data_IF_029202496532
#
_entry.id   IF_029202496532
#
_cell.length_a   1.000
_cell.length_b   1.000
_cell.length_c   1.000
_cell.angle_alpha   90.00
_cell.angle_beta   90.00
_cell.angle_gamma   90.00
#
_symmetry.space_group_name_H-M   'P 1'
#
loop_
_entity.id
_entity.type
_entity.pdbx_description
1 polymer ?
#
# COMPACT_ATOMS: atom_id res chain seq x y z
N UNK A 1 -5.38 33.94 44.76
CA UNK A 1 -6.35 33.01 44.10
C UNK A 1 -5.93 32.71 42.75
N UNK A 2 -5.00 32.21 42.43
CA UNK A 2 -4.47 31.51 40.86
C UNK A 2 -5.85 31.05 40.25
N UNK A 3 -5.68 31.45 38.78
CA UNK A 3 -6.57 30.35 37.81
C UNK A 3 -5.62 29.72 36.92
N UNK A 4 -5.46 28.68 36.74
CA UNK A 4 -4.20 28.05 35.69
C UNK A 4 -5.06 28.15 34.30
N UNK A 5 -4.58 28.68 33.17
CA UNK A 5 -5.19 28.64 32.21
C UNK A 5 -4.52 27.57 31.48
N UNK A 6 -4.99 26.59 31.01
CA UNK A 6 -5.07 25.99 30.41
C UNK A 6 -5.05 25.72 29.00
N UNK A 7 -3.92 25.57 28.54
CA UNK A 7 -3.39 25.85 27.39
C UNK A 7 -4.22 24.54 26.73
N UNK A 8 -4.87 24.42 25.57
CA UNK A 8 -5.43 23.52 24.81
C UNK A 8 -4.20 22.92 23.59
N UNK A 9 -3.66 21.71 23.98
CA UNK A 9 -3.22 20.73 22.84
C UNK A 9 -3.48 20.89 21.35
N UNK A 10 -2.86 21.22 20.48
CA UNK A 10 -3.19 20.82 19.01
C UNK A 10 -3.74 19.01 18.78
N UNK A 11 -4.52 19.31 18.12
CA UNK A 11 -5.15 18.05 17.85
C UNK A 11 -4.17 17.69 16.71
N UNK A 12 -4.32 16.43 17.19
CA UNK A 12 -3.52 15.26 16.12
C UNK A 12 -3.88 14.48 15.27
N UNK A 13 -3.63 14.40 14.33
CA UNK A 13 -4.44 13.29 13.07
C UNK A 13 -5.05 11.96 13.43
N UNK A 14 -4.14 11.74 14.81
CA UNK A 14 -4.63 10.12 15.63
C UNK A 14 -5.99 10.62 16.26
N UNK A 15 -6.27 11.84 16.76
CA UNK A 15 -7.30 12.22 17.84
C UNK A 15 -8.41 12.29 16.76
N UNK A 16 -8.27 13.40 15.57
CA UNK A 16 -9.47 13.46 14.44
C UNK A 16 -9.87 11.78 13.82
N UNK A 17 -9.44 10.48 14.17
CA UNK A 17 -9.54 9.46 13.45
C UNK A 17 -10.29 8.68 14.72
N UNK A 18 -9.87 8.77 15.88
CA UNK A 18 -10.61 8.44 16.96
C UNK A 18 -12.31 8.64 17.21
N UNK A 19 -12.13 9.98 16.92
CA UNK A 19 -14.09 10.54 16.92
C UNK A 19 -14.85 9.99 15.91
N UNK A 20 -14.13 9.44 14.78
CA UNK A 20 -14.90 8.63 13.84
C UNK A 20 -15.54 7.59 14.19
N UNK A 21 -14.14 6.80 15.03
CA UNK A 21 -14.94 5.36 15.54
C UNK A 21 -16.26 5.47 16.16
N UNK A 22 -16.01 6.24 17.67
CA UNK A 22 -16.76 6.59 18.31
C UNK A 22 -17.75 7.15 18.00
N UNK A 23 -18.10 7.66 16.84
CA UNK A 23 -19.68 8.30 16.05
C UNK A 23 -20.32 7.16 15.36
N UNK A 24 -19.42 6.37 14.87
CA UNK A 24 -20.08 5.21 14.44
C UNK A 24 -20.48 3.98 15.43
N UNK A 25 -20.50 3.87 16.69
CA UNK A 25 -20.73 3.16 17.44
C UNK A 25 -21.83 3.57 18.43
N UNK A 26 -21.59 4.82 18.79
CA UNK A 26 -22.94 5.38 18.92
C UNK A 26 -24.18 5.42 18.81
N UNK A 27 -24.39 5.30 17.46
CA UNK A 27 -25.65 5.37 16.53
C UNK A 27 -26.34 3.84 16.56
N UNK A 28 -25.60 2.49 17.01
CA UNK A 28 -26.18 0.91 16.87
C UNK A 28 -26.20 0.95 18.24
N UNK A 29 -26.43 1.79 19.52
CA UNK A 29 -26.71 1.62 20.75
C UNK A 29 -27.51 2.06 22.07
N UNK A 30 -28.30 2.62 21.40
CA UNK A 30 -30.09 3.18 21.71
C UNK A 30 -30.81 2.40 21.50
N UNK A 31 -31.39 1.48 21.92
CA UNK A 31 -32.31 0.38 22.40
C UNK A 31 -31.48 -0.47 23.04
N UNK A 32 -32.21 -0.37 24.33
CA UNK A 32 -32.81 -1.64 24.98
C UNK A 32 -32.66 -1.33 26.44
N UNK A 33 -33.50 -1.05 27.63
CA UNK A 33 -33.35 -1.10 29.01
C UNK A 33 -33.10 -2.74 29.07
N UNK A 34 -32.11 -2.81 30.31
CA UNK A 34 -32.00 -3.68 31.40
C UNK A 34 -32.95 -3.75 32.36
N UNK A 35 -33.34 -5.12 33.13
CA UNK A 35 -33.25 -5.13 33.92
C UNK A 35 -32.17 -6.14 34.76
N UNK A 36 -31.53 -6.56 36.46
CA UNK A 36 -30.51 -6.68 36.42
C UNK A 36 -30.92 -8.01 37.09
N UNK A 37 -30.39 -9.64 36.89
CA UNK A 37 -30.11 -10.50 38.19
C UNK A 37 -29.48 -11.87 37.98
N UNK A 38 -28.78 -12.85 38.25
CA UNK A 38 -28.40 -14.21 38.75
C UNK A 38 -27.48 -14.54 38.18
N UNK A 39 -26.37 -15.09 38.85
CA UNK A 39 -25.29 -16.33 38.55
C UNK A 39 -25.69 -17.56 38.05
N UNK A 40 -25.14 -17.61 36.78
CA UNK A 40 -24.68 -19.25 36.64
C UNK A 40 -23.36 -19.86 36.00
N UNK A 41 -22.65 -20.85 36.36
CA UNK A 41 -21.77 -20.93 35.93
C UNK A 41 -21.66 -21.92 34.56
N UNK A 42 -20.87 -21.15 33.83
CA UNK A 42 -21.19 -22.29 32.30
C UNK A 42 -19.67 -22.53 31.89
N UNK A 43 -19.07 -23.65 32.00
CA UNK A 43 -18.04 -23.37 31.18
C UNK A 43 -17.57 -22.93 29.73
N UNK A 44 -16.73 -22.65 29.58
CA UNK A 44 -16.23 -22.15 28.25
C UNK A 44 -15.39 -23.29 27.71
N UNK A 45 -16.13 -23.53 26.13
CA UNK A 45 -15.55 -24.26 24.91
C UNK A 45 -13.99 -23.81 24.69
N UNK A 46 -13.36 -24.69 24.64
CA UNK A 46 -11.92 -24.55 23.77
C UNK A 46 -12.02 -23.32 22.79
N UNK A 47 -11.04 -22.40 23.33
CA UNK A 47 -10.71 -21.37 22.00
C UNK A 47 -9.78 -22.09 20.60
N UNK A 48 -10.71 -22.11 19.16
CA UNK A 48 -10.22 -22.26 17.79
C UNK A 48 -9.09 -22.02 18.00
N UNK A 49 -7.40 -21.72 18.25
CA UNK A 49 -5.97 -21.68 17.72
C UNK A 49 -6.64 -21.50 16.40
N UNK A 50 -6.61 -19.87 15.88
CA UNK A 50 -6.13 -19.70 14.15
C UNK A 50 -4.80 -19.79 14.20
N UNK A 51 -4.34 -20.62 12.69
CA UNK A 51 -3.17 -21.00 12.93
C UNK A 51 -2.13 -19.89 12.60
N UNK A 52 -1.15 -20.00 13.41
CA UNK A 52 -0.55 -19.01 12.74
C UNK A 52 -0.09 -18.49 11.52
N UNK A 53 0.09 -17.27 11.49
CA UNK A 53 0.80 -17.06 9.67
C UNK A 53 2.71 -16.67 9.64
N UNK A 54 3.23 -18.03 9.80
CA UNK A 54 4.71 -17.98 10.10
C UNK A 54 5.02 -18.09 9.07
N UNK A 55 5.79 -16.94 8.46
CA UNK A 55 6.80 -17.40 6.93
C UNK A 55 7.61 -18.44 7.13
N UNK A 56 7.37 -19.43 6.23
CA UNK A 56 8.50 -20.51 5.80
C UNK A 56 9.65 -20.39 5.38
N UNK A 57 10.49 -20.57 5.11
CA UNK A 57 11.78 -20.71 4.34
C UNK A 57 12.07 -19.97 3.52
N UNK A 58 12.67 -18.65 3.06
CA UNK A 58 12.59 -18.08 1.98
C UNK A 58 13.73 -18.30 0.92
N UNK A 59 14.55 -19.67 1.44
CA UNK A 59 15.79 -19.76 1.04
C UNK A 59 15.68 -20.75 -0.49
N UNK A 60 14.52 -21.48 -0.76
CA UNK A 60 13.94 -22.35 -2.06
C UNK A 60 13.02 -21.81 -2.74
N UNK A 61 12.94 -19.97 -2.68
CA UNK A 61 11.18 -19.55 -3.84
C UNK A 61 11.99 -19.48 -5.13
N UNK A 62 12.18 -20.68 -6.21
CA UNK A 62 12.96 -20.55 -7.10
C UNK A 62 11.20 -20.90 -7.78
N UNK A 63 10.36 -20.20 -8.50
CA UNK A 63 9.39 -20.36 -8.59
C UNK A 63 9.26 -21.11 -10.54
N UNK A 64 9.57 -22.77 -9.76
CA UNK A 64 8.79 -23.28 -10.86
C UNK A 64 7.53 -23.95 -10.79
N UNK A 65 7.01 -23.38 -11.86
CA UNK A 65 5.23 -23.44 -11.84
C UNK A 65 4.77 -25.10 -12.21
N UNK A 66 5.34 -25.68 -11.17
CA UNK A 66 3.99 -27.23 -11.44
C UNK A 66 3.97 -27.60 -9.52
N UNK A 67 3.21 -27.33 -9.26
CA UNK A 67 2.44 -28.14 -8.63
C UNK A 67 1.16 -28.26 -7.52
N UNK A 68 0.07 -27.63 -7.61
CA UNK A 68 -1.47 -28.22 -7.09
C UNK A 68 -2.49 -29.45 -6.88
N UNK A 69 -1.72 -29.96 -6.56
CA UNK A 69 -2.73 -31.29 -6.03
C UNK A 69 -3.70 -31.17 -4.88
N UNK A 70 -5.05 -31.06 -5.47
CA UNK A 70 -6.13 -31.44 -4.95
C UNK A 70 -6.14 -32.31 -3.89
N UNK A 71 -6.77 -32.53 -2.75
CA UNK A 71 -7.11 -33.46 -2.25
C UNK A 71 -9.03 -33.26 -1.84
N UNK A 72 -10.03 -34.49 -2.31
CA UNK A 72 -10.09 -35.77 -2.08
C UNK A 72 -11.75 -35.61 -2.84
N UNK A 73 -11.96 -36.53 -3.81
CA UNK A 73 -13.16 -37.43 -3.31
C UNK A 73 -13.03 -38.67 -4.10
N UNK A 74 -13.94 -39.39 -4.23
CA UNK A 74 -13.08 -40.88 -3.57
C UNK A 74 -13.30 -41.77 -4.49
N UNK A 75 -12.62 -43.05 -4.59
CA UNK A 75 -12.38 -44.54 -5.03
C UNK A 75 -12.79 -44.46 -6.50
N UNK A 76 -11.56 -45.53 -7.26
CA UNK A 76 -11.86 -46.81 -7.18
C UNK A 76 -10.60 -47.09 -8.48
N UNK A 77 -10.01 -48.08 -7.61
CA UNK A 77 -8.87 -49.37 -8.09
C UNK A 77 -8.08 -49.25 -9.75
N UNK A 78 -7.05 -49.95 -9.77
CA UNK A 78 -5.78 -50.68 -9.86
C UNK A 78 -4.75 -50.34 -10.38
N UNK A 79 -3.66 -51.55 -9.45
CA UNK A 79 -2.46 -52.06 -10.40
C UNK A 79 -1.20 -51.44 -10.95
N UNK A 80 -0.35 -51.72 -10.68
CA UNK A 80 1.10 -51.97 -11.21
C UNK A 80 1.96 -50.56 -11.80
N UNK A 81 3.50 -50.26 -11.39
CA UNK A 81 4.31 -51.45 -10.90
C UNK A 81 6.06 -50.68 -11.60
N UNK A 82 7.04 -51.65 -10.33
CA UNK A 82 8.26 -51.37 -10.96
C UNK A 82 8.92 -49.80 -11.17
N UNK A 83 9.95 -49.21 -10.46
CA UNK A 83 10.80 -50.19 -9.75
C UNK A 83 12.12 -48.93 -9.50
N UNK A 84 13.09 -48.73 -8.48
CA UNK A 84 14.61 -48.80 -8.11
C UNK A 84 14.85 -47.34 -9.06
N UNK A 85 15.93 -46.24 -8.07
CA UNK A 85 17.12 -46.86 -6.97
C UNK A 85 17.52 -45.73 -6.69
N UNK A 86 18.10 -45.64 -5.34
CA UNK A 86 19.33 -45.47 -4.88
C UNK A 86 19.91 -44.24 -4.51
N UNK A 87 20.06 -43.33 -3.89
CA UNK A 87 21.40 -43.35 -2.91
C UNK A 87 22.76 -42.99 -3.31
N UNK A 88 23.60 -41.99 -3.53
CA UNK A 88 25.15 -41.71 -2.67
C UNK A 88 24.48 -40.24 -1.95
N UNK A 89 25.69 -40.53 -0.93
CA UNK A 89 25.73 -39.72 -0.02
C UNK A 89 27.38 -39.37 0.10
N UNK A 90 27.84 -37.93 -0.01
CA UNK A 90 29.74 -38.05 -0.27
C UNK A 90 29.44 -36.84 1.20
N UNK A 91 30.39 -36.66 1.55
CA UNK A 91 30.68 -35.50 3.12
C UNK A 91 31.66 -34.65 2.90
N UNK A 92 32.13 -33.48 3.25
CA UNK A 92 32.88 -32.13 4.07
C UNK A 92 33.99 -33.06 3.34
N UNK A 93 34.56 -31.74 3.49
CA UNK A 93 36.71 -31.40 3.78
C UNK A 93 36.28 -30.06 4.14
N UNK A 94 37.27 -29.76 5.43
CA UNK A 94 37.64 -28.65 5.83
C UNK A 94 38.67 -27.68 4.82
N UNK A 95 38.59 -26.74 4.78
CA UNK A 95 40.49 -25.84 5.24
C UNK A 95 40.01 -24.41 5.17
N UNK A 96 41.04 -24.26 6.44
CA UNK A 96 41.36 -22.75 6.74
C UNK A 96 42.18 -22.17 6.58
N UNK A 97 42.17 -20.70 6.24
CA UNK A 97 43.31 -19.60 5.77
C UNK A 97 42.96 -18.39 5.56
N UNK A 98 42.87 -17.66 6.73
CA UNK A 98 43.30 -16.21 6.95
C UNK A 98 44.05 -15.75 6.08
N UNK A 99 43.79 -14.31 5.77
CA UNK A 99 44.48 -13.21 6.26
C UNK A 99 44.27 -11.43 5.71
N UNK A 100 43.89 -10.47 5.50
CA UNK A 100 44.21 -9.09 5.87
C UNK A 100 44.58 -8.40 4.37
N UNK A 101 43.57 -7.71 3.95
CA UNK A 101 44.02 -5.95 3.75
C UNK A 101 43.63 -5.84 2.59
N UNK A 102 42.86 -3.85 2.74
CA UNK A 102 43.44 -2.93 1.83
C UNK A 102 42.17 -2.36 0.94
N UNK A 103 41.55 -1.62 1.28
CA UNK A 103 40.80 -0.38 0.49
C UNK A 103 41.72 0.11 -0.33
N UNK A 104 40.31 0.39 -2.03
CA UNK A 104 41.07 0.77 -3.13
C UNK A 104 40.04 1.79 -3.14
N UNK A 105 40.17 3.15 -3.49
CA UNK A 105 39.62 3.96 -4.17
C UNK A 105 39.87 4.02 -5.43
N UNK A 106 38.64 3.83 -6.23
CA UNK A 106 38.76 3.71 -7.79
C UNK A 106 38.09 5.20 -8.66
N UNK A 107 38.32 5.86 -8.90
CA UNK A 107 37.99 6.59 -9.57
C UNK A 107 38.26 6.32 -10.97
N UNK A 108 37.12 6.23 -12.00
CA UNK A 108 37.16 6.17 -13.17
C UNK A 108 36.53 6.93 -13.96
N UNK A 109 37.16 7.75 -14.81
CA UNK A 109 36.97 8.67 -16.14
C UNK A 109 35.59 8.29 -16.97
N UNK A 110 35.09 9.42 -17.24
CA UNK A 110 33.72 9.23 -18.61
C UNK A 110 34.50 8.27 -19.76
N UNK A 111 33.43 7.27 -19.60
CA UNK A 111 33.71 6.44 -21.70
C UNK A 111 32.69 6.52 -21.75
N UNK A 112 32.21 7.07 -23.10
CA UNK A 112 31.03 7.03 -23.97
C UNK A 112 30.84 5.45 -24.38
N UNK A 113 29.60 4.77 -24.40
CA UNK A 113 29.15 3.79 -25.50
C UNK A 113 28.04 4.06 -25.61
N UNK A 114 27.77 4.02 -26.52
CA UNK A 114 25.94 4.06 -26.80
C UNK A 114 25.84 2.69 -27.30
N UNK A 115 25.22 2.27 -26.01
CA UNK A 115 23.68 1.29 -25.81
C UNK A 115 22.33 1.69 -25.88
N UNK A 116 21.27 1.58 -26.81
CA UNK A 116 19.85 1.91 -27.03
C UNK A 116 19.17 1.09 -25.63
N UNK A 117 19.28 1.77 -24.64
CA UNK A 117 18.00 1.57 -23.66
C UNK A 117 16.83 2.55 -23.79
N UNK A 118 15.61 1.97 -24.01
CA UNK A 118 14.57 2.93 -24.01
C UNK A 118 14.44 3.49 -22.74
N UNK A 119 14.62 4.38 -22.20
CA UNK A 119 14.40 5.33 -20.79
C UNK A 119 13.03 6.17 -21.18
N UNK A 120 12.27 5.41 -20.45
CA UNK A 120 10.50 5.36 -20.78
C UNK A 120 10.49 6.17 -19.08
N UNK A 121 11.25 7.56 -19.00
CA UNK A 121 11.73 8.11 -18.07
C UNK A 121 10.44 9.23 -18.72
N UNK A 122 8.94 9.16 -18.47
CA UNK A 122 8.08 10.43 -19.18
C UNK A 122 8.50 11.75 -18.41
N UNK A 123 8.52 12.70 -19.09
CA UNK A 123 8.47 13.67 -18.11
C UNK A 123 7.65 14.33 -17.46
N UNK A 124 7.31 13.83 -16.16
CA UNK A 124 5.84 14.40 -15.41
C UNK A 124 6.09 15.73 -15.16
N UNK A 125 5.15 16.48 -15.98
CA UNK A 125 5.19 17.53 -15.34
C UNK A 125 4.67 18.14 -14.19
N UNK A 126 5.42 18.55 -13.41
CA UNK A 126 4.78 19.04 -11.79
C UNK A 126 3.79 20.24 -12.58
N UNK A 127 2.13 19.65 -11.84
CA UNK A 127 1.51 20.79 -11.89
C UNK A 127 1.72 22.23 -11.48
N UNK A 128 1.00 23.52 -11.41
CA UNK A 128 1.10 24.63 -11.37
C UNK A 128 0.98 24.84 -10.18
N UNK A 129 2.23 25.72 -8.78
CA UNK A 129 1.14 25.71 -7.33
C UNK A 129 0.56 26.48 -7.67
N UNK A 130 -0.40 26.33 -6.74
CA UNK A 130 -1.91 27.05 -6.37
C UNK A 130 -1.88 28.21 -5.82
N UNK A 131 -1.81 29.48 -6.55
CA UNK A 131 -2.29 30.65 -5.99
C UNK A 131 -3.27 30.45 -4.53
N UNK A 132 -2.55 30.75 -3.28
CA UNK A 132 -3.47 30.88 -1.98
C UNK A 132 -4.57 31.41 -2.46
N UNK A 133 -5.51 30.69 -1.61
CA UNK A 133 -7.09 30.90 -1.96
C UNK A 133 -6.73 32.19 -0.35
N UNK A 134 -6.68 33.17 -0.57
CA UNK A 134 -6.79 34.42 0.06
C UNK A 134 -8.21 34.72 0.63
N UNK A 135 -8.05 34.46 2.58
CA UNK A 135 -9.68 34.74 3.36
C UNK A 135 -10.46 35.63 3.18
N UNK A 136 -10.09 36.51 1.84
CA UNK A 136 -11.12 37.67 1.90
C UNK A 136 -12.03 37.27 0.89
N UNK A 137 -13.11 36.72 0.74
CA UNK A 137 -14.38 37.41 0.33
C UNK A 137 -15.75 36.86 1.21
N UNK A 138 -15.84 37.49 2.09
CA UNK A 138 -17.18 37.74 2.70
C UNK A 138 -17.30 39.23 2.24
N UNK A 139 -17.88 39.17 1.08
CA UNK A 139 -18.79 40.46 0.25
C UNK A 139 -19.87 40.12 0.87
N UNK A 140 -20.60 41.00 1.15
CA UNK A 140 -21.59 41.51 1.61
C UNK A 140 -22.81 41.92 0.42
N UNK A 141 -23.54 41.04 0.61
CA UNK A 141 -24.47 41.17 -0.95
C UNK A 141 -25.33 42.58 -0.12
N UNK A 142 -25.10 43.49 -1.26
CA UNK A 142 -25.87 44.40 -2.25
C UNK A 142 -26.28 44.61 -3.51
N UNK A 143 -27.38 44.68 -3.34
CA UNK A 143 -27.50 44.42 -4.69
C UNK A 143 -27.06 45.51 -5.62
N UNK A 144 -27.16 45.14 -7.09
CA UNK A 144 -27.70 46.04 -8.15
C UNK A 144 -27.97 44.54 -9.37
N UNK A 145 -29.04 44.68 -10.33
CA UNK A 145 -29.45 43.93 -11.54
C UNK A 145 -28.57 44.39 -12.53
N UNK A 146 -28.01 43.79 -13.09
CA UNK A 146 -27.58 44.11 -14.59
C UNK A 146 -26.34 43.33 -15.41
N UNK A 147 -27.27 42.58 -16.67
CA UNK A 147 -26.46 41.90 -17.50
C UNK A 147 -25.98 40.66 -17.50
N UNK A 148 -26.56 39.67 -18.11
CA UNK A 148 -26.24 38.01 -18.30
C UNK A 148 -25.32 38.08 -19.72
N UNK A 149 -23.73 37.88 -19.15
CA UNK A 149 -22.97 36.95 -19.34
C UNK A 149 -23.33 35.59 -19.00
N UNK A 150 -23.67 34.60 -19.58
CA UNK A 150 -23.34 32.90 -19.47
C UNK A 150 -21.62 32.89 -18.68
N UNK A 151 -22.23 32.56 -17.74
CA UNK A 151 -20.82 32.43 -16.92
C UNK A 151 -20.49 30.92 -17.16
N UNK A 152 -19.09 30.59 -17.85
CA UNK A 152 -18.99 29.15 -18.50
C UNK A 152 -19.25 28.59 -16.94
N UNK A 153 -19.54 27.40 -17.02
CA UNK A 153 -20.21 26.39 -15.34
C UNK A 153 -18.47 26.14 -15.60
N UNK A 154 -18.05 25.34 -14.42
CA UNK A 154 -16.98 24.79 -14.09
C UNK A 154 -17.50 23.93 -14.55
N UNK A 155 -16.01 23.16 -15.57
CA UNK A 155 -16.42 22.01 -16.26
C UNK A 155 -15.92 20.52 -15.15
N UNK A 156 -15.75 21.16 -13.84
CA UNK A 156 -15.54 20.43 -13.13
C UNK A 156 -16.05 20.83 -11.63
N UNK A 157 -16.56 19.81 -10.66
CA UNK A 157 -17.03 20.06 -9.33
C UNK A 157 -15.92 20.18 -7.99
N UNK A 158 -16.24 21.14 -7.77
CA UNK A 158 -14.82 21.74 -6.43
C UNK A 158 -15.53 20.56 -5.60
N UNK A 159 -14.54 19.63 -5.30
CA UNK A 159 -14.65 18.61 -4.14
C UNK A 159 -14.11 19.33 -2.96
N UNK A 160 -13.28 20.38 -2.83
CA UNK A 160 -13.06 21.20 -1.62
C UNK A 160 -13.98 22.62 -0.93
N UNK A 161 -15.24 22.31 -1.08
CA UNK A 161 -16.23 23.20 -1.02
C UNK A 161 -16.86 22.98 0.06
N UNK A 162 -16.83 21.92 0.74
CA UNK A 162 -17.53 21.30 1.98
C UNK A 162 -16.41 21.99 3.07
N UNK A 163 -17.15 23.15 3.54
CA UNK A 163 -16.08 23.58 4.46
C UNK A 163 -16.62 22.99 6.08
N UNK A 164 -17.35 21.81 6.29
CA UNK A 164 -18.34 21.58 7.27
C UNK A 164 -17.36 20.55 8.06
N UNK A 165 -16.22 19.64 7.45
CA UNK A 165 -15.58 18.79 8.11
C UNK A 165 -14.36 19.50 8.42
N UNK A 166 -13.69 19.61 8.85
CA UNK A 166 -12.25 20.46 9.85
C UNK A 166 -11.06 19.57 9.33
N UNK A 167 -11.23 17.90 9.51
CA UNK A 167 -10.11 17.21 9.36
C UNK A 167 -10.19 17.46 7.53
N UNK A 168 -10.91 17.62 6.59
CA UNK A 168 -10.55 17.85 5.25
C UNK A 168 -9.46 19.01 5.02
N UNK A 169 -9.25 19.85 5.75
CA UNK A 169 -8.54 21.12 5.98
C UNK A 169 -8.68 21.58 4.44
N UNK A 170 -9.81 21.93 4.08
CA UNK A 170 -10.14 22.66 2.67
C UNK A 170 -9.55 23.76 2.18
N UNK A 171 -9.03 24.74 3.17
CA UNK A 171 -8.12 25.82 2.75
C UNK A 171 -6.73 25.34 2.17
N UNK A 172 -5.82 24.48 2.68
CA UNK A 172 -4.68 23.82 2.80
C UNK A 172 -4.87 23.07 1.75
N UNK A 173 -5.60 21.58 0.91
CA UNK A 173 -5.59 20.98 0.36
C UNK A 173 -5.26 21.00 -0.99
N UNK A 174 -5.25 22.60 -1.99
CA UNK A 174 -4.40 22.48 -2.90
C UNK A 174 -2.95 22.10 -2.65
N UNK A 175 -2.47 23.23 -1.67
CA UNK A 175 -1.14 22.97 -1.07
C UNK A 175 -0.47 22.14 -0.66
N UNK A 176 -1.10 21.28 0.14
CA UNK A 176 -0.82 19.63 0.82
C UNK A 176 -0.63 18.16 -0.53
N UNK A 177 -1.58 18.95 -1.26
CA UNK A 177 -1.18 17.63 -2.27
C UNK A 177 -0.27 18.52 -3.60
N UNK A 178 -0.37 19.33 -3.80
CA UNK A 178 1.04 20.20 -4.37
C UNK A 178 2.29 19.52 -3.47
N UNK A 179 2.65 19.25 -2.36
CA UNK A 179 3.89 19.31 -2.16
C UNK A 179 3.79 17.63 -1.67
N UNK A 180 2.61 17.09 -1.76
CA UNK A 180 2.49 15.52 -1.83
C UNK A 180 3.29 15.39 -3.33
N UNK A 181 3.02 16.06 -4.45
CA UNK A 181 3.24 15.67 -5.80
C UNK A 181 4.72 16.64 -5.87
N UNK A 182 5.16 16.84 -5.32
CA UNK A 182 6.38 17.29 -5.20
C UNK A 182 7.70 16.63 -4.73
N UNK A 183 6.88 15.58 -3.35
CA UNK A 183 7.70 14.82 -2.42
C UNK A 183 8.07 13.36 -2.95
N UNK A 184 6.69 12.97 -3.48
CA UNK A 184 6.71 11.97 -4.11
C UNK A 184 7.84 11.91 -5.40
N UNK A 185 8.68 12.81 -6.19
CA UNK A 185 9.30 12.43 -6.96
C UNK A 185 11.37 12.60 -6.60
N UNK A 186 10.74 12.97 -4.92
CA UNK A 186 12.11 12.76 -3.91
C UNK A 186 12.85 11.69 -3.61
N UNK A 187 12.33 10.95 -3.28
CA UNK A 187 11.89 9.47 -2.20
C UNK A 187 11.33 8.77 -3.01
N UNK A 188 12.01 8.22 -4.11
CA UNK A 188 11.54 6.97 -4.85
C UNK A 188 12.71 5.96 -5.13
N UNK A 189 12.68 4.84 -4.41
CA UNK A 189 14.00 3.88 -5.02
C UNK A 189 13.70 3.87 -6.46
N UNK A 190 15.29 3.73 -6.88
CA UNK A 190 15.10 3.20 -8.67
C UNK A 190 14.86 1.60 -8.73
N UNK A 191 14.20 1.62 -9.65
CA UNK A 191 13.71 0.15 -9.91
C UNK A 191 14.43 -0.67 -10.32
N UNK A 192 16.32 -0.37 -10.71
CA UNK A 192 16.77 -1.26 -10.93
C UNK A 192 17.23 -1.91 -9.38
N UNK A 193 17.28 -1.41 -8.32
CA UNK A 193 18.01 -1.86 -7.40
C UNK A 193 18.21 -3.32 -6.95
N UNK A 194 16.92 -4.05 -6.90
CA UNK A 194 17.15 -5.65 -7.18
C UNK A 194 18.07 -6.22 -7.81
N UNK A 195 18.77 -5.22 -9.43
CA UNK A 195 19.81 -6.01 -10.16
C UNK A 195 21.02 -5.48 -9.52
N UNK A 196 21.21 -4.03 -9.36
CA UNK A 196 22.69 -3.79 -9.26
C UNK A 196 22.78 -3.46 -7.61
N UNK A 197 22.15 -3.79 -6.53
CA UNK A 197 22.44 -3.70 -4.93
C UNK A 197 22.74 -5.27 -4.64
N UNK A 198 21.30 -5.96 -4.73
CA UNK A 198 20.97 -7.16 -4.14
C UNK A 198 22.06 -8.12 -5.02
N UNK A 199 22.26 -9.02 -4.52
CA UNK A 199 23.03 -10.19 -4.91
C UNK A 199 21.84 -11.62 -4.07
N UNK A 200 21.46 -11.60 -3.02
CA UNK A 200 21.19 -12.55 -2.48
C UNK A 200 19.34 -12.43 -2.50
N UNK A 201 19.16 -11.39 -2.82
CA UNK A 201 17.12 -11.10 -2.29
C UNK A 201 17.37 -10.90 -3.97
N UNK A 202 15.84 -11.38 -3.63
CA UNK A 202 15.57 -11.60 -5.31
C UNK A 202 13.82 -10.75 -5.32
N UNK A 203 13.25 -10.40 -6.31
CA UNK A 203 12.20 -9.99 -6.90
C UNK A 203 11.05 -10.75 -5.90
N UNK A 204 11.15 -11.95 -5.71
CA UNK A 204 10.37 -13.08 -5.59
C UNK A 204 10.52 -13.01 -4.12
N UNK A 205 11.98 -12.99 -3.52
CA UNK A 205 11.72 -12.92 -2.31
C UNK A 205 10.93 -12.09 -1.80
N UNK A 206 11.02 -10.87 -2.22
CA UNK A 206 10.28 -9.70 -1.82
C UNK A 206 9.00 -9.83 -1.82
N UNK A 207 8.33 -10.26 -3.03
CA UNK A 207 7.39 -10.62 -3.07
C UNK A 207 6.60 -11.20 -1.88
N UNK A 208 6.97 -12.40 -1.69
CA UNK A 208 6.78 -13.71 -0.42
C UNK A 208 6.66 -12.61 0.40
N UNK A 209 7.42 -11.97 1.19
CA UNK A 209 7.53 -11.21 2.22
C UNK A 209 6.50 -10.45 2.55
N UNK A 210 5.88 -9.01 1.29
CA UNK A 210 4.98 -8.65 1.44
C UNK A 210 4.01 -8.92 1.34
N UNK A 211 3.14 -10.39 0.66
CA UNK A 211 2.13 -11.16 0.23
C UNK A 211 2.33 -11.83 2.09
N UNK A 212 3.15 -11.92 2.85
CA UNK A 212 2.99 -12.40 4.55
C UNK A 212 2.83 -11.32 4.92
N UNK A 213 3.49 -10.35 4.99
CA UNK A 213 3.14 -8.68 5.94
C UNK A 213 1.69 -7.96 5.60
N UNK A 214 0.79 -8.46 4.42
CA UNK A 214 -0.15 -8.45 4.75
C UNK A 214 -1.11 -9.32 5.41
N UNK A 215 -0.34 -10.37 5.42
CA UNK A 215 -1.30 -11.53 6.68
C UNK A 215 -1.28 -10.81 8.27
N UNK A 216 -0.01 -10.44 8.20
CA UNK A 216 0.27 -9.70 9.47
C UNK A 216 -0.08 -8.57 9.56
N UNK A 217 -1.06 -7.65 9.13
CA UNK A 217 -1.26 -6.53 8.90
C UNK A 217 -2.88 -7.02 9.07
N UNK A 218 -3.39 -7.92 8.64
CA UNK A 218 -4.80 -8.03 9.29
C UNK A 218 -4.73 -8.73 10.40
N UNK A 219 -3.63 -9.65 11.42
CA UNK A 219 -3.56 -10.10 12.34
C UNK A 219 -3.58 -8.98 13.59
N UNK A 220 -2.66 -8.01 13.11
CA UNK A 220 -2.69 -6.86 14.04
C UNK A 220 -3.80 -5.86 13.77
N UNK A 221 -4.94 -6.20 12.91
CA UNK A 221 -5.55 -5.05 12.41
C UNK A 221 -5.11 -3.62 12.11
N UNK A 222 -4.00 -3.44 11.61
CA UNK A 222 -3.22 -2.09 10.83
C UNK A 222 -3.80 -1.49 10.10
N UNK A 223 -3.81 -0.06 10.07
CA UNK A 223 -4.47 0.47 9.10
C UNK A 223 -3.64 0.04 7.63
N UNK A 224 -4.23 0.33 6.59
CA UNK A 224 -3.96 0.72 5.25
C UNK A 224 -2.46 1.29 5.32
N UNK A 225 -2.29 2.78 5.83
CA UNK A 225 -0.94 3.24 5.88
C UNK A 225 0.65 2.86 6.10
N UNK A 226 0.12 1.98 7.22
CA UNK A 226 1.22 1.27 7.91
C UNK A 226 1.81 0.64 7.19
N UNK A 227 0.86 -0.36 6.04
CA UNK A 227 1.62 -1.47 4.99
C UNK A 227 1.71 -1.05 4.28
N UNK A 228 1.56 0.03 3.73
CA UNK A 228 2.07 1.11 2.38
C UNK A 228 3.40 1.45 2.82
N UNK A 229 3.47 2.40 4.03
CA UNK A 229 4.87 3.03 4.51
C UNK A 229 5.66 2.05 4.72
N UNK A 230 5.41 0.19 5.26
CA UNK A 230 6.58 -0.58 5.61
C UNK A 230 6.85 -1.32 4.35
N UNK A 231 6.10 -1.42 3.06
CA UNK A 231 6.87 -1.68 2.04
C UNK A 231 7.42 -0.54 1.12
N UNK A 232 7.59 0.58 1.52
CA UNK A 232 8.60 2.14 1.05
C UNK A 232 9.91 1.64 1.61
N UNK A 233 9.57 1.60 3.09
CA UNK A 233 10.88 1.23 4.05
C UNK A 233 11.72 0.45 3.60
N UNK A 234 10.80 -0.87 3.48
CA UNK A 234 11.95 -1.77 2.69
C UNK A 234 12.38 -1.64 1.36
N UNK A 235 11.63 -1.62 0.64
CA UNK A 235 12.12 -0.77 -0.83
C UNK A 235 13.09 -0.20 -0.83
N UNK A 236 13.45 0.82 0.28
CA UNK A 236 13.98 2.40 0.15
C UNK A 236 15.45 1.45 1.07
N UNK A 237 15.66 0.43 1.74
CA UNK A 237 16.49 0.07 2.58
C UNK A 237 17.24 -0.88 1.87
N UNK A 238 16.41 -1.96 0.79
CA UNK A 238 17.24 -2.46 -0.36
C UNK A 238 18.02 -1.57 -1.41
N UNK A 239 17.33 -0.67 -1.18
CA UNK A 239 18.09 -0.01 -2.67
C UNK A 239 19.04 0.78 -2.48
N UNK A 240 19.55 0.93 -1.07
CA UNK A 240 20.63 1.58 -0.32
C UNK A 240 21.56 0.68 0.10
N UNK A 241 21.31 -0.62 0.85
CA UNK A 241 22.14 -1.62 1.55
C UNK A 241 21.56 -2.90 0.91
N UNK A 242 22.92 -3.58 1.04
CA UNK A 242 23.19 -5.31 0.27
C UNK A 242 22.74 -6.02 1.33
N UNK A 243 21.67 -6.96 1.29
CA UNK A 243 20.97 -7.38 2.49
C UNK A 243 20.71 -9.43 2.16
N UNK A 244 21.35 -10.21 3.30
CA UNK A 244 21.24 -11.51 2.83
C UNK A 244 20.12 -11.74 3.38
N UNK A 245 19.45 -12.84 2.40
CA UNK A 245 18.16 -13.69 2.42
C UNK A 245 17.87 -13.92 4.03
N UNK A 246 18.42 -14.70 4.67
CA UNK A 246 17.90 -14.96 5.92
C UNK A 246 17.53 -13.56 6.98
N UNK A 247 17.80 -12.31 6.63
CA UNK A 247 17.48 -10.95 7.47
C UNK A 247 16.65 -10.71 6.66
N UNK A 248 16.25 -10.74 5.77
CA UNK A 248 14.92 -10.49 4.87
C UNK A 248 13.46 -10.18 5.64
N UNK A 249 13.47 -11.27 6.42
CA UNK A 249 11.95 -11.53 7.54
C UNK A 249 12.36 -10.32 8.26
N UNK A 250 13.72 -10.45 8.86
CA UNK A 250 14.05 -9.39 9.93
C UNK A 250 13.49 -7.74 9.54
N UNK A 251 14.47 -7.78 8.34
CA UNK A 251 13.96 -5.92 7.79
C UNK A 251 12.61 -5.86 7.84
N UNK A 252 11.69 -6.57 7.68
CA UNK A 252 10.05 -6.68 7.14
C UNK A 252 9.18 -6.27 8.21
N UNK A 253 9.43 -7.23 9.74
CA UNK A 253 9.22 -6.91 10.59
C UNK A 253 9.18 -5.48 11.41
N UNK A 254 10.85 -5.22 11.47
CA UNK A 254 11.25 -4.27 11.88
C UNK A 254 11.01 -2.88 11.02
N UNK A 255 10.59 -3.20 9.83
CA UNK A 255 10.50 -1.91 8.93
C UNK A 255 8.36 -2.14 9.05
N UNK A 256 7.87 -3.11 9.49
CA UNK A 256 6.40 -2.98 10.00
C UNK A 256 6.21 -2.05 11.27
N UNK A 257 7.28 -2.16 12.37
CA UNK A 257 7.09 -1.80 13.56
C UNK A 257 7.50 -0.46 13.69
N UNK A 258 8.11 0.02 12.72
CA UNK A 258 8.77 1.63 12.63
C UNK A 258 7.26 2.32 11.92
N UNK A 259 7.01 1.84 11.26
CA UNK A 259 5.83 1.94 10.29
C UNK A 259 4.26 2.27 11.27
N UNK A 260 4.61 1.05 12.15
CA UNK A 260 3.04 1.24 13.11
C UNK A 260 3.41 2.16 13.84
N UNK A 261 4.95 2.22 14.82
CA UNK A 261 4.96 3.50 15.51
C UNK A 261 4.75 4.94 15.17
N UNK A 262 4.87 4.72 13.64
CA UNK A 262 4.34 6.08 13.08
C UNK A 262 3.21 6.47 12.82
N UNK A 263 2.47 5.87 12.42
CA UNK A 263 0.94 6.04 11.55
C UNK A 263 -0.09 5.39 12.39
N UNK A 264 0.50 4.33 13.51
CA UNK A 264 -0.91 4.07 14.50
C UNK A 264 -1.16 4.69 15.56
N UNK A 265 -2.33 4.68 15.88
CA UNK A 265 -2.42 5.02 17.21
C UNK A 265 -2.11 4.64 18.44
N UNK A 266 -2.26 3.00 18.29
CA UNK A 266 -1.48 2.09 19.40
C UNK A 266 -0.71 0.94 18.55
N UNK A 267 0.03 1.36 18.56
CA UNK A 267 1.18 0.64 17.85
C UNK A 267 1.25 -0.53 18.69
N UNK A 268 1.44 -2.08 17.87
CA UNK A 268 2.15 -3.20 18.39
C UNK A 268 3.13 -3.16 18.70
N UNK A 269 3.87 -3.70 20.10
CA UNK A 269 5.27 -3.63 21.11
C UNK A 269 5.71 -4.84 19.97
N UNK A 270 7.19 -4.51 20.57
CA UNK A 270 8.28 -5.38 19.59
C UNK A 270 8.16 -7.18 19.95
N UNK A 271 7.64 -7.25 20.81
CA UNK A 271 7.55 -8.48 21.83
C UNK A 271 6.47 -9.40 20.15
N UNK A 272 5.67 -8.67 20.23
CA UNK A 272 4.65 -8.88 18.97
C UNK A 272 5.03 -9.13 18.08
N UNK A 273 6.07 -8.45 17.45
CA UNK A 273 6.73 -8.65 16.06
C UNK A 273 7.53 -9.71 16.09
N UNK A 274 8.47 -9.93 17.37
CA UNK A 274 8.76 -11.43 17.54
C UNK A 274 8.28 -12.38 17.71
N UNK A 275 6.79 -12.45 18.76
CA UNK A 275 6.21 -13.63 18.70
C UNK A 275 5.39 -13.92 17.12
N UNK A 276 5.33 -12.83 16.34
CA UNK A 276 4.68 -13.11 14.66
C UNK A 276 5.59 -14.10 13.94
N UNK A 277 6.96 -14.04 14.36
CA UNK A 277 8.02 -14.58 13.57
C UNK A 277 8.21 -15.59 14.18
N UNK A 278 7.06 -16.30 14.95
CA UNK A 278 7.68 -17.92 15.91
C UNK A 278 9.09 -17.10 16.93
N UNK A 279 9.43 -16.23 17.39
CA UNK A 279 10.61 -15.99 17.92
C UNK A 279 11.70 -16.23 17.24
N UNK A 280 12.09 -16.59 15.98
CA UNK A 280 12.96 -16.34 15.12
C UNK A 280 13.68 -15.42 15.22
N UNK A 281 14.02 -14.29 15.18
CA UNK A 281 14.75 -13.23 15.81
C UNK A 281 14.05 -12.32 17.49
N UNK A 282 14.79 -12.09 17.65
CA UNK A 282 15.11 -11.19 19.25
C UNK A 282 14.82 -10.25 19.61
N UNK A 283 14.65 -9.51 20.49
CA UNK A 283 14.10 -8.27 20.92
C UNK A 283 14.94 -7.13 20.32
N UNK A 284 16.31 -7.30 20.80
CA UNK A 284 17.85 -7.37 20.51
C UNK A 284 18.07 -7.25 19.17
N UNK A 285 17.88 -7.84 18.40
CA UNK A 285 17.99 -8.11 17.16
C UNK A 285 17.23 -6.83 15.65
N UNK A 286 15.80 -6.98 16.59
CA UNK A 286 15.13 -6.04 15.83
C UNK A 286 15.46 -4.34 16.32
N UNK A 287 15.69 -4.40 17.61
CA UNK A 287 16.51 -3.22 17.94
C UNK A 287 17.73 -2.43 17.10
N UNK A 288 18.33 -3.71 17.00
CA UNK A 288 19.76 -3.19 15.86
C UNK A 288 18.97 -3.07 14.78
N UNK A 289 18.05 -3.72 14.27
CA UNK A 289 17.61 -3.63 13.14
C UNK A 289 17.21 -1.86 13.02
N UNK A 290 16.54 -2.09 13.96
CA UNK A 290 15.65 -0.38 13.80
C UNK A 290 16.07 0.72 13.21
N UNK A 291 18.03 0.68 15.00
CA UNK A 291 18.33 1.38 14.61
C UNK A 291 18.97 1.79 13.24
N UNK A 292 19.60 0.53 12.60
CA UNK A 292 20.27 0.69 11.02
C UNK A 292 19.12 1.16 9.79
N UNK A 293 18.05 1.01 10.00
CA UNK A 293 16.92 1.27 9.06
C UNK A 293 16.84 2.94 9.38
N UNK A 294 16.42 3.38 10.87
CA UNK A 294 16.05 4.52 11.14
C UNK A 294 17.91 5.73 10.40
N UNK A 295 19.23 5.44 11.00
CA UNK A 295 20.05 5.62 10.08
C UNK A 295 20.50 5.73 8.82
N UNK A 296 19.59 5.01 8.26
CA UNK A 296 19.74 4.97 6.68
C UNK A 296 19.08 5.79 6.26
N UNK A 297 17.62 6.28 6.56
CA UNK A 297 16.48 6.72 6.48
C UNK A 297 17.08 8.37 6.91
N UNK A 298 18.02 8.68 7.50
CA UNK A 298 18.37 9.88 8.22
C UNK A 298 17.20 10.39 9.66
N UNK A 299 16.28 9.49 10.36
CA UNK A 299 15.00 10.02 10.58
C UNK A 299 13.86 10.32 9.91
N UNK A 300 14.48 10.26 8.27
CA UNK A 300 13.21 11.06 7.37
C UNK A 300 12.28 10.19 6.74
N UNK A 301 11.80 9.52 7.83
CA UNK A 301 11.00 8.34 7.18
C UNK A 301 8.99 8.04 6.41
N UNK A 302 8.93 9.15 6.09
CA UNK A 302 7.81 9.45 5.53
C UNK A 302 7.67 9.73 4.06
N UNK A 303 6.98 9.40 3.47
CA UNK A 303 7.06 9.37 2.02
C UNK A 303 5.26 9.43 1.51
N UNK A 304 4.86 10.07 0.75
CA UNK A 304 3.84 10.20 0.16
C UNK A 304 3.56 8.45 -0.66
N UNK A 305 2.56 7.73 -0.46
CA UNK A 305 2.19 6.41 -0.71
C UNK A 305 1.26 6.31 -1.87
N UNK A 306 0.55 5.37 -3.01
CA UNK A 306 -0.57 5.68 -3.66
C UNK A 306 -1.73 5.74 -2.54
N UNK A 307 -1.96 4.92 -1.43
CA UNK A 307 -2.80 5.34 -0.26
C UNK A 307 -2.76 6.92 -0.32
N UNK A 308 -2.06 7.39 -0.25
CA UNK A 308 -2.30 9.02 0.32
C UNK A 308 -2.83 9.69 -0.63
N UNK A 309 -2.31 9.52 -2.35
CA UNK A 309 -3.12 9.77 -3.18
C UNK A 309 -4.73 9.38 -3.73
N UNK A 310 -4.61 8.34 -3.06
CA UNK A 310 -6.10 7.67 -3.71
C UNK A 310 -7.51 7.93 -3.00
N UNK A 311 -7.00 8.47 -1.54
CA UNK A 311 -8.40 9.38 -0.58
C UNK A 311 -8.94 10.59 -1.55
N UNK A 312 -7.69 11.35 -2.18
CA UNK A 312 -8.50 12.15 -2.59
C UNK A 312 -9.03 12.14 -4.48
N UNK A 313 -8.81 10.73 -4.89
CA UNK A 313 -8.84 11.04 -6.53
C UNK A 313 -10.40 9.97 -6.25
N UNK A 314 -10.69 9.05 -5.02
CA UNK A 314 -12.01 8.74 -5.03
C UNK A 314 -12.89 9.52 -4.50
N UNK A 315 -12.52 10.90 -3.35
CA UNK A 315 -13.39 12.05 -3.69
C UNK A 315 -13.92 12.81 -4.90
N UNK A 316 -12.91 13.03 -5.91
CA UNK A 316 -12.69 13.24 -7.04
C UNK A 316 -13.61 12.31 -7.82
N UNK A 317 -13.84 11.29 -7.86
CA UNK A 317 -14.80 10.22 -8.73
C UNK A 317 -15.81 10.33 -7.82
N UNK A 318 -16.48 9.98 -6.63
CA UNK A 318 -17.58 10.23 -6.69
C UNK A 318 -18.59 11.68 -6.67
N UNK A 319 -17.40 12.58 -6.62
CA UNK A 319 -18.38 13.86 -6.94
C UNK A 319 -19.67 14.08 -8.46
N UNK A 320 -19.17 13.15 -9.46
CA UNK A 320 -20.08 12.67 -9.94
C UNK A 320 -20.38 11.12 -10.07
N UNK A 321 -20.48 10.50 -8.95
CA UNK A 321 -20.54 8.72 -9.40
C UNK A 321 -22.06 8.48 -8.93
N UNK A 322 -22.76 7.65 -9.27
CA UNK A 322 -24.04 7.48 -8.82
C UNK A 322 -24.01 6.22 -8.21
N UNK A 323 -22.77 5.21 -8.58
CA UNK A 323 -22.47 4.32 -7.44
C UNK A 323 -22.39 3.89 -6.53
N UNK A 324 -22.43 3.23 -5.37
CA UNK A 324 -22.43 2.99 -4.05
C UNK A 324 -20.76 3.48 -3.75
N UNK A 325 -20.40 4.18 -3.14
CA UNK A 325 -19.07 4.77 -2.84
C UNK A 325 -18.46 3.99 -2.57
N UNK A 326 -18.79 2.51 -1.37
CA UNK A 326 -18.08 1.72 -0.90
C UNK A 326 -17.54 0.55 -1.47
N UNK A 327 -18.26 0.42 -2.57
CA UNK A 327 -17.70 -0.28 -3.54
C UNK A 327 -16.57 -0.17 -4.89
N UNK A 328 -16.25 1.02 -5.17
CA UNK A 328 -15.50 1.99 -5.66
C UNK A 328 -14.27 1.50 -4.98
N UNK A 329 -14.10 2.57 -3.10
CA UNK A 329 -13.58 2.57 -2.47
C UNK A 329 -12.33 1.01 -2.32
N UNK A 330 -13.22 0.19 -2.04
CA UNK A 330 -12.67 -1.22 -1.81
C UNK A 330 -11.96 -1.98 -3.11
N UNK A 331 -12.41 -1.63 -4.38
CA UNK A 331 -12.19 -2.17 -5.39
C UNK A 331 -10.78 -1.19 -5.89
N UNK A 332 -11.31 -0.50 -5.54
CA UNK A 332 -9.24 0.71 -5.84
C UNK A 332 -8.19 0.40 -5.33
N UNK A 333 -9.27 0.38 -3.88
CA UNK A 333 -7.82 0.00 -2.61
C UNK A 333 -6.67 -1.44 -2.75
N UNK A 334 -7.90 -2.28 -3.45
CA UNK A 334 -8.09 -3.94 -3.68
C UNK A 334 -7.06 -3.43 -4.60
N UNK A 335 -6.80 -2.62 -5.97
CA UNK A 335 -6.17 -2.65 -6.97
C UNK A 335 -4.84 -1.63 -6.74
N UNK A 336 -4.70 -0.95 -5.96
CA UNK A 336 -3.66 -0.43 -5.52
C UNK A 336 -3.12 -1.30 -4.71
N UNK A 337 -3.02 -1.75 -3.53
CA UNK A 337 -2.65 -3.13 -2.75
C UNK A 337 -2.06 -3.79 -3.59
N UNK A 338 -2.80 -4.54 -4.38
CA UNK A 338 -1.65 -5.70 -5.36
C UNK A 338 -0.45 -5.13 -6.13
N UNK A 339 -0.52 -3.95 -6.49
CA UNK A 339 0.78 -3.32 -6.82
C UNK A 339 2.29 -3.24 -5.84
N UNK A 340 1.75 -3.65 -4.79
CA UNK A 340 3.19 -3.82 -3.38
C UNK A 340 3.81 -5.09 -3.71
N UNK A 341 2.97 -6.28 -3.98
CA UNK A 341 3.54 -7.52 -4.17
C UNK A 341 4.46 -7.38 -5.39
N UNK A 342 3.93 -6.64 -7.05
CA UNK A 342 4.75 -6.86 -7.56
C UNK A 342 5.81 -5.68 -8.26
N UNK A 343 6.70 -6.10 -8.02
CA UNK A 343 8.07 -5.15 -8.28
C UNK A 343 7.95 -4.08 -9.23
N UNK A 344 7.55 -4.79 -10.04
CA UNK A 344 7.51 -4.05 -11.58
C UNK A 344 6.47 -2.61 -11.73
N UNK A 345 6.14 -2.51 -10.60
CA UNK A 345 4.63 -1.30 -10.08
C UNK A 345 5.92 0.05 -9.29
N UNK A 346 7.08 -0.31 -9.14
CA UNK A 346 8.07 0.81 -8.54
C UNK A 346 8.60 1.97 -9.86
N UNK A 347 8.21 1.54 -11.02
CA UNK A 347 8.32 2.12 -12.58
C UNK A 347 7.03 3.51 -12.38
N UNK A 348 6.40 3.44 -11.67
CA UNK A 348 5.06 4.29 -11.64
C UNK A 348 5.34 5.13 -10.65
N UNK A 349 4.72 6.34 -10.68
CA UNK A 349 4.71 7.19 -9.07
C UNK A 349 3.68 6.63 -8.97
N UNK A 350 3.47 6.92 -7.36
CA UNK A 350 2.74 6.84 -6.56
C UNK A 350 0.89 7.41 -7.05
N UNK A 351 0.99 8.63 -7.38
CA UNK A 351 0.07 9.59 -8.13
C UNK A 351 -1.18 8.62 -8.79
N UNK A 352 -0.23 8.06 -10.31
CA UNK A 352 -0.17 7.56 -11.22
C UNK A 352 -0.60 5.98 -10.89
N UNK A 353 -0.52 5.37 -10.05
CA UNK A 353 -0.91 4.50 -9.63
C UNK A 353 -2.22 4.05 -9.11
N UNK A 354 -2.38 5.28 -7.92
CA UNK A 354 -3.54 5.85 -7.54
C UNK A 354 -4.42 6.19 -8.50
N UNK A 355 -4.00 7.16 -9.55
CA UNK A 355 -5.09 7.46 -10.92
C UNK A 355 -5.59 6.26 -11.64
N UNK A 356 -4.51 5.36 -11.86
CA UNK A 356 -5.29 4.17 -12.52
C UNK A 356 -6.17 3.21 -12.07
N UNK A 357 -5.47 3.37 -10.22
CA UNK A 357 -6.59 2.07 -9.56
C UNK A 357 -8.19 2.69 -9.86
N UNK A 358 -7.98 4.62 -9.42
CA UNK A 358 -9.52 4.51 -9.87
C UNK A 358 -9.92 4.58 -11.02
N UNK A 359 -9.19 4.71 -12.07
CA UNK A 359 -10.14 4.83 -13.67
C UNK A 359 -10.29 2.96 -13.55
N UNK A 360 -9.61 1.87 -13.13
CA UNK A 360 -9.95 0.63 -13.50
C UNK A 360 -10.98 0.44 -13.01
N UNK A 361 -11.22 0.98 -10.77
CA UNK A 361 -12.29 0.55 -10.66
C UNK A 361 -13.42 1.39 -11.36
N UNK A 362 -13.52 2.58 -11.64
CA UNK A 362 -15.01 3.27 -12.32
C UNK A 362 -15.00 2.04 -13.56
N UNK A 363 -14.35 1.98 -14.14
CA UNK A 363 -14.39 1.22 -15.74
C UNK A 363 -14.97 -0.20 -14.87
N UNK A 364 -14.63 -0.67 -14.03
CA UNK A 364 -15.08 -2.22 -13.59
C UNK A 364 -16.66 -2.04 -13.18
N UNK A 365 -16.75 -1.45 -12.56
CA UNK A 365 -18.09 -1.27 -11.97
C UNK A 365 -19.11 -0.49 -12.39
N UNK A 366 -19.19 0.89 -13.56
CA UNK A 366 -19.62 0.85 -14.93
C UNK A 366 -19.29 1.45 -15.91
N UNK A 367 -19.65 0.99 -17.18
CA UNK A 367 -19.55 1.41 -18.62
C UNK A 367 -20.36 2.50 -19.04
N UNK A 368 -21.35 2.64 -18.51
CA UNK A 368 -22.47 3.85 -19.23
C UNK A 368 -21.90 5.24 -19.18
N UNK A 369 -21.01 5.84 -18.75
CA UNK A 369 -19.94 6.86 -18.89
C UNK A 369 -18.31 6.48 -19.50
N UNK A 370 -17.71 7.52 -19.64
CA UNK A 370 -16.63 7.53 -19.50
C UNK A 370 -15.99 7.70 -17.98
N UNK A 371 -14.87 6.52 -18.09
CA UNK A 371 -14.74 6.66 -16.63
C UNK A 371 -13.44 7.36 -16.13
N UNK A 372 -12.87 8.31 -17.50
CA UNK A 372 -12.36 9.74 -16.73
C UNK A 372 -12.66 10.60 -17.00
N UNK A 373 -13.39 11.69 -15.71
CA UNK A 373 -14.24 12.79 -16.30
C UNK A 373 -13.07 14.25 -15.85
N UNK A 374 -13.99 15.47 -16.30
CA UNK A 374 -12.89 16.65 -16.07
C UNK A 374 -12.81 16.68 -14.44
N UNK A 375 -13.35 16.62 -13.61
CA UNK A 375 -13.36 16.72 -12.06
C UNK A 375 -12.04 15.79 -11.57
N UNK A 376 -11.67 14.38 -12.31
CA UNK A 376 -10.58 13.56 -12.07
C UNK A 376 -9.26 14.00 -12.91
N UNK A 377 -9.73 14.46 -14.11
CA UNK A 377 -8.59 15.54 -14.89
C UNK A 377 -8.07 16.55 -13.90
N UNK A 378 -8.94 17.24 -13.70
CA UNK A 378 -8.58 18.62 -12.62
C UNK A 378 -7.77 18.05 -11.37
N UNK A 379 -8.72 17.47 -10.14
CA UNK A 379 -7.31 16.87 -9.33
C UNK A 379 -6.15 16.25 -9.44
N UNK A 380 -6.19 15.33 -10.60
CA UNK A 380 -5.24 14.67 -10.41
C UNK A 380 -4.26 14.84 -11.19
N UNK A 381 -4.68 15.75 -12.24
CA UNK A 381 -3.71 16.55 -13.40
C UNK A 381 -3.42 15.83 -14.53
N UNK A 382 -3.88 14.49 -14.56
CA UNK A 382 -3.85 13.48 -15.68
C UNK A 382 -4.76 13.50 -16.66
N UNK A 383 -4.42 13.42 -17.97
CA UNK A 383 -5.81 13.03 -18.83
C UNK A 383 -5.50 11.49 -19.12
N UNK A 384 -6.67 10.84 -19.59
CA UNK A 384 -6.41 9.65 -19.78
C UNK A 384 -5.72 8.79 -20.89
N UNK A 385 -4.88 9.57 -21.68
CA UNK A 385 -3.88 9.12 -22.32
C UNK A 385 -2.45 8.84 -21.69
N UNK A 386 -2.58 9.76 -20.66
CA UNK A 386 -1.34 9.79 -19.54
C UNK A 386 -1.10 8.69 -18.69
N UNK A 387 -2.36 7.74 -18.47
CA UNK A 387 -2.45 6.48 -17.38
C UNK A 387 -2.59 5.16 -18.43
N UNK A 388 -2.60 5.66 -19.66
CA UNK A 388 -2.99 4.17 -20.34
C UNK A 388 -2.01 3.17 -19.91
N UNK A 389 -0.49 3.17 -19.69
CA UNK A 389 0.26 1.95 -19.71
C UNK A 389 0.11 1.64 -18.12
N UNK A 390 -0.10 2.48 -16.97
CA UNK A 390 -0.53 1.55 -16.25
C UNK A 390 -2.04 1.46 -15.30
N UNK A 391 -3.02 1.94 -16.48
CA UNK A 391 -4.19 1.23 -16.34
C UNK A 391 -4.00 -0.38 -17.23
N UNK A 392 -3.69 -0.49 -18.11
CA UNK A 392 -3.18 -1.76 -18.82
C UNK A 392 -2.17 -2.60 -17.68
N UNK A 393 -1.18 -2.37 -17.34
CA UNK A 393 -0.20 -3.21 -16.34
C UNK A 393 -1.17 -3.29 -14.83
N UNK A 394 -2.22 -2.32 -14.62
CA UNK A 394 -3.04 -2.90 -13.21
C UNK A 394 -3.96 -3.87 -13.79
N UNK A 395 -4.12 -3.78 -15.01
CA UNK A 395 -5.15 -4.66 -15.88
C UNK A 395 -4.77 -6.38 -15.76
N UNK A 396 -3.68 -6.28 -16.51
CA UNK A 396 -2.93 -7.36 -16.23
C UNK A 396 -2.80 -7.87 -14.89
N UNK A 397 -2.39 -7.18 -14.10
CA UNK A 397 -2.13 -7.80 -12.44
C UNK A 397 -3.77 -8.29 -11.98
N UNK A 398 -4.67 -7.35 -11.86
CA UNK A 398 -6.00 -8.20 -11.59
C UNK A 398 -6.28 -9.21 -12.30
N UNK A 399 -6.06 -9.72 -13.66
CA UNK A 399 -6.34 -10.45 -14.25
C UNK A 399 -5.85 -11.91 -13.99
N UNK A 400 -4.19 -11.75 -13.38
CA UNK A 400 -3.32 -12.22 -13.10
C UNK A 400 -2.87 -13.55 -14.20
N UNK A 401 -2.26 -12.24 -14.98
CA UNK A 401 -2.23 -13.26 -16.28
C UNK A 401 -0.75 -13.93 -16.12
N UNK A 402 -0.15 -13.51 -14.87
CA UNK A 402 1.69 -14.12 -15.11
C UNK A 402 1.37 -15.22 -14.29
N UNK A 403 -0.01 -15.10 -13.21
CA UNK A 403 0.00 -16.79 -13.00
C UNK A 403 0.52 -16.47 -11.59
N UNK A 404 0.75 -15.42 -11.01
CA UNK A 404 1.56 -15.35 -9.06
C UNK A 404 0.32 -15.92 -8.81
N UNK A 405 1.30 -16.77 -7.42
CA UNK A 405 0.60 -17.84 -6.39
C UNK A 405 0.39 -17.28 -5.56
N UNK A 406 0.85 -15.20 -5.65
CA UNK A 406 0.39 -15.25 -3.96
C UNK A 406 -0.63 -14.42 -3.96
N UNK A 407 -1.00 -14.88 -3.03
CA UNK A 407 -2.48 -14.25 -2.58
C UNK A 407 -3.41 -13.45 -1.53
N UNK A 408 -2.82 -13.29 -0.59
CA UNK A 408 -3.00 -12.85 0.63
C UNK A 408 -3.95 -11.75 0.15
N UNK A 409 -3.33 -10.81 -0.65
CA UNK A 409 -3.82 -9.43 -1.04
C UNK A 409 -5.47 -10.22 -1.78
N UNK A 410 -5.63 -10.63 -2.33
CA UNK A 410 -6.73 -11.17 -3.16
C UNK A 410 -7.91 -12.15 -2.14
N UNK A 411 -7.01 -12.65 -0.94
CA UNK A 411 -8.07 -13.24 -0.30
C UNK A 411 -8.53 -12.40 0.61
N UNK A 412 -8.32 -11.54 1.48
CA UNK A 412 -8.56 -10.32 2.10
C UNK A 412 -9.56 -9.72 1.32
N UNK A 413 -9.56 -9.27 -0.03
CA UNK A 413 -10.55 -8.57 -0.63
C UNK A 413 -11.41 -9.66 -1.49
N UNK A 414 -11.53 -10.50 -0.90
CA UNK A 414 -12.28 -11.44 -1.37
C UNK A 414 -13.46 -11.21 -0.28
N UNK A 415 -13.19 -11.06 1.66
CA UNK A 415 -13.66 -10.77 2.12
C UNK A 415 -15.08 -9.91 2.14
N UNK A 416 -16.56 -10.28 2.90
CA UNK A 416 -17.32 -9.52 2.63
C UNK A 416 -17.40 -8.01 2.85
N UNK A 417 -16.45 -7.17 3.98
CA UNK A 417 -16.02 -6.41 4.80
C UNK A 417 -15.49 -5.41 3.73
N UNK A 418 -14.71 -6.16 2.35
CA UNK A 418 -14.36 -5.44 1.15
C UNK A 418 -15.22 -5.33 0.33
N UNK A 419 -16.74 -6.16 0.51
CA UNK A 419 -17.86 -6.06 -0.48
C UNK A 419 -17.52 -6.75 -1.90
N UNK A 420 -16.65 -8.44 -1.24
CA UNK A 420 -15.75 -8.93 -2.37
C UNK A 420 -15.32 -8.83 -3.65
N UNK A 421 -15.09 -7.77 -3.74
CA UNK A 421 -14.49 -6.55 -4.86
C UNK A 421 -13.20 -7.51 -5.83
N UNK A 422 -12.23 -8.77 -4.87
CA UNK A 422 -11.69 -9.00 -5.62
C UNK A 422 -12.12 -10.36 -6.48
N UNK A 423 -13.43 -10.50 -6.28
CA UNK A 423 -13.92 -11.81 -7.59
C UNK A 423 -14.18 -10.79 -8.55
N UNK A 424 -14.93 -9.51 -8.73
CA UNK A 424 -14.75 -8.97 -9.68
C UNK A 424 -13.45 -8.83 -11.03
N UNK A 425 -13.79 -8.96 -12.31
CA UNK A 425 -13.34 -9.04 -13.43
C UNK A 425 -13.60 -7.77 -14.32
N UNK A 426 -12.28 -7.60 -14.15
CA UNK A 426 -12.44 -5.78 -15.26
C UNK A 426 -12.46 -6.08 -16.89
N UNK A 427 -13.24 -5.35 -17.36
CA UNK A 427 -14.23 -5.49 -18.81
C UNK A 427 -12.86 -5.06 -19.67
N UNK A 428 -12.63 -5.76 -21.00
CA UNK A 428 -11.65 -5.45 -21.82
C UNK A 428 -11.53 -3.80 -22.02
N UNK A 429 -10.52 -3.28 -21.90
CA UNK A 429 -9.93 -2.11 -22.32
C UNK A 429 -9.98 -1.47 -23.60
N UNK A 430 -10.90 -0.47 -24.16
CA UNK A 430 -11.22 0.13 -25.80
C UNK A 430 -9.56 1.10 -25.74
N UNK A 431 -8.97 0.81 -26.85
CA UNK A 431 -8.25 2.49 -27.16
C UNK A 431 -8.60 3.82 -27.64
N UNK A 432 -10.47 3.59 -27.39
CA UNK A 432 -10.85 4.86 -26.93
C UNK A 432 -11.22 5.54 -26.17
N UNK A 433 -11.12 5.05 -25.18
CA UNK A 433 -11.12 5.44 -23.47
C UNK A 433 -9.29 6.15 -23.17
N UNK A 434 -8.57 6.14 -24.16
CA UNK A 434 -7.47 7.30 -23.82
C UNK A 434 -7.03 8.17 -24.59
#
# INVERSE_FOLDING_TARGET
MGKENVVSRPLTRAFASALRASTTENQQRANTKRPASEDVNVTAPPNKKKKRAVLGDISNASFSAAKLEARDIKQVKKSQGLASASCVTSEVTDLQSGTEAKAEVVSVTAGNTNDTADNCIEKHKLPPRPLGRSSASIVEKSGVIGSSTALDLPKFTDIDSDDKDPLLCCLYAPEIYYNLRVSELKRRPVPDFMERIQKDVTQSMRGILVDWLVEVSEEYTLVSDTLYLTVYLIDWFLHGNYLERQRLQLLGITCMLIASKYEEINAPRIEEFCFITDNTYTRDQVLEMENQVLAHFSFQIYTPTPKTFLRRFLRAAQASYLIPRRELECLASYLTELTLIDYHFLKFLPSVIAASAVFLAKWTLDQSNHPWNPTLEHYTTYKASDLKASVHALQDLQLNTKGCPLSAIRMKYMQEKFKSVAVLMSPKLLDTLF
#
